data_IF_346897692760
#
_entry.id   IF_346897692760
#
_cell.length_a   1.000
_cell.length_b   1.000
_cell.length_c   1.000
_cell.angle_alpha   90.00
_cell.angle_beta   90.00
_cell.angle_gamma   90.00
#
_symmetry.space_group_name_H-M   'P 1'
#
loop_
_entity.id
_entity.type
_entity.pdbx_description
1 polymer ?
#
# COMPACT_ATOMS: atom_id res chain seq x y z
N UNK A 1 11.77 6.62 9.70
CA UNK A 1 10.21 7.23 8.98
C UNK A 1 9.24 8.00 10.25
N UNK A 2 9.77 8.25 11.54
CA UNK A 2 9.23 9.19 12.03
C UNK A 2 8.75 11.02 11.32
N UNK A 3 9.79 11.16 10.93
CA UNK A 3 9.57 12.57 9.90
C UNK A 3 8.66 12.35 8.56
N UNK A 4 8.60 11.20 8.13
CA UNK A 4 7.27 11.31 7.35
C UNK A 4 6.02 10.88 7.72
N UNK A 5 5.49 10.43 8.81
CA UNK A 5 4.71 10.34 9.63
C UNK A 5 4.67 11.61 10.08
N UNK A 6 5.52 12.53 10.78
CA UNK A 6 4.92 13.74 11.14
C UNK A 6 4.75 14.94 9.73
N UNK A 7 5.51 14.62 8.64
CA UNK A 7 5.00 14.93 7.44
C UNK A 7 3.07 15.01 7.14
N UNK A 8 2.73 13.88 8.03
CA UNK A 8 1.33 13.36 7.19
C UNK A 8 0.36 14.06 8.24
N UNK A 9 0.95 14.75 9.33
CA UNK A 9 0.21 15.18 10.38
C UNK A 9 0.94 15.32 11.78
N UNK A 10 0.11 15.63 12.62
CA UNK A 10 0.46 16.22 14.24
C UNK A 10 -0.10 15.31 14.97
N UNK A 11 -1.06 14.66 14.49
CA UNK A 11 -1.75 13.81 15.56
C UNK A 11 -1.21 12.44 15.92
N UNK A 12 -1.23 12.11 16.91
CA UNK A 12 -0.61 10.82 17.01
C UNK A 12 -0.41 9.06 16.44
N UNK A 13 -1.63 8.85 15.83
CA UNK A 13 -1.81 7.97 15.07
C UNK A 13 -0.47 7.94 13.98
N UNK A 14 -0.01 9.63 13.07
CA UNK A 14 0.74 9.62 12.23
C UNK A 14 2.49 9.26 13.04
N UNK A 15 2.37 9.56 14.44
CA UNK A 15 3.90 9.56 14.97
C UNK A 15 3.90 8.04 15.10
N UNK A 16 2.95 7.27 15.43
CA UNK A 16 3.12 5.66 15.88
C UNK A 16 2.95 5.24 14.47
N UNK A 17 2.40 5.13 13.56
CA UNK A 17 2.45 4.72 12.04
C UNK A 17 3.78 4.80 11.70
N UNK A 18 4.29 6.27 11.75
CA UNK A 18 5.99 5.87 10.98
C UNK A 18 6.78 5.53 12.06
N UNK A 19 6.73 5.62 13.54
CA UNK A 19 7.30 4.77 14.34
C UNK A 19 8.04 3.52 14.09
N UNK A 20 7.13 2.56 13.53
CA UNK A 20 6.24 1.51 13.42
C UNK A 20 6.90 1.18 12.22
N UNK A 21 6.94 1.75 10.86
CA UNK A 21 7.43 1.76 9.92
C UNK A 21 8.90 1.78 10.50
N UNK A 22 9.31 2.93 10.94
CA UNK A 22 10.67 3.13 11.21
C UNK A 22 11.59 1.70 11.74
N UNK A 23 11.03 1.27 12.95
CA UNK A 23 11.16 -0.15 13.34
C UNK A 23 11.25 -1.40 12.38
N UNK A 24 10.44 -1.20 11.98
CA UNK A 24 9.83 -2.94 10.96
C UNK A 24 11.57 -2.84 9.68
N UNK A 25 11.37 -1.32 9.27
CA UNK A 25 12.61 -1.14 8.39
C UNK A 25 14.14 -1.31 9.06
N UNK A 26 14.30 -0.70 10.26
CA UNK A 26 15.64 -1.31 10.97
C UNK A 26 15.74 -2.84 11.49
N UNK A 27 14.57 -3.54 11.67
CA UNK A 27 14.58 -4.94 11.61
C UNK A 27 14.88 -5.46 10.63
N UNK A 28 14.45 -4.89 9.63
CA UNK A 28 14.66 -5.56 8.12
C UNK A 28 16.17 -5.73 8.05
N UNK A 29 16.88 -4.40 8.06
CA UNK A 29 18.12 -3.90 7.48
C UNK A 29 19.20 -4.58 8.56
N UNK A 30 18.95 -4.30 10.25
CA UNK A 30 19.48 -5.38 11.07
C UNK A 30 19.42 -6.91 10.40
N UNK A 31 18.54 -7.72 10.17
CA UNK A 31 18.89 -8.93 9.27
C UNK A 31 19.64 -9.47 8.38
N UNK A 32 20.60 -8.11 7.70
CA UNK A 32 21.70 -8.26 6.41
C UNK A 32 20.53 -8.24 5.40
N UNK A 33 19.25 -8.41 5.16
CA UNK A 33 18.27 -7.83 4.09
C UNK A 33 18.50 -6.52 3.31
N UNK A 34 19.85 -6.90 2.49
CA UNK A 34 20.22 -5.56 1.51
C UNK A 34 19.73 -6.13 0.70
N UNK A 35 18.87 -5.76 -0.66
CA UNK A 35 18.60 -5.91 -2.21
C UNK A 35 20.02 -5.80 -3.30
N UNK A 36 20.17 -7.25 -3.52
CA UNK A 36 20.63 -6.97 -4.33
C UNK A 36 20.70 -6.23 -5.62
N UNK A 37 20.97 -5.23 -6.53
CA UNK A 37 21.00 -4.48 -7.34
C UNK A 37 20.69 -5.52 -8.63
N UNK A 38 19.35 -5.66 -9.09
CA UNK A 38 18.93 -6.41 -9.98
C UNK A 38 17.73 -6.51 -9.96
N UNK A 39 17.08 -7.71 -10.99
CA UNK A 39 15.79 -8.29 -10.66
C UNK A 39 15.45 -9.33 -9.71
N UNK A 40 14.45 -8.75 -8.75
CA UNK A 40 14.41 -9.81 -7.64
C UNK A 40 14.44 -11.31 -8.06
N UNK A 41 14.63 -12.45 -7.37
CA UNK A 41 14.22 -12.95 -8.51
C UNK A 41 12.41 -13.75 -7.78
N UNK A 42 12.09 -14.81 -8.90
CA UNK A 42 10.50 -14.79 -8.40
C UNK A 42 9.98 -15.98 -6.80
N UNK A 43 9.39 -15.41 -6.36
CA UNK A 43 8.95 -15.74 -4.73
C UNK A 43 8.63 -17.48 -5.27
N UNK A 44 9.25 -17.89 -3.68
CA UNK A 44 9.52 -19.15 -3.54
C UNK A 44 8.23 -19.52 -2.77
N UNK A 45 7.82 -20.79 -2.54
CA UNK A 45 6.78 -20.75 -1.52
C UNK A 45 7.45 -21.02 0.08
N UNK A 46 8.48 -20.81 -0.01
CA UNK A 46 9.61 -20.04 1.15
C UNK A 46 9.24 -18.85 1.82
N UNK A 47 9.04 -17.67 0.75
CA UNK A 47 8.70 -16.52 0.87
C UNK A 47 7.28 -16.44 0.99
N UNK A 48 6.29 -16.67 0.89
CA UNK A 48 5.11 -16.85 1.12
C UNK A 48 4.74 -16.10 2.59
N UNK A 49 5.60 -16.73 3.84
CA UNK A 49 4.97 -16.21 5.31
C UNK A 49 5.46 -15.02 5.31
N UNK A 50 7.07 -14.43 4.54
CA UNK A 50 7.58 -13.42 4.73
C UNK A 50 6.72 -12.26 3.94
N UNK A 51 5.97 -12.73 2.42
CA UNK A 51 5.11 -11.42 1.92
C UNK A 51 3.69 -11.75 2.67
N UNK A 52 3.06 -12.89 3.59
CA UNK A 52 1.79 -12.37 4.12
C UNK A 52 2.64 -11.31 5.52
N UNK A 53 3.35 -12.25 6.11
CA UNK A 53 3.98 -11.11 7.16
C UNK A 53 3.95 -9.43 6.70
N UNK A 54 4.54 -9.14 5.81
CA UNK A 54 4.44 -7.74 5.31
C UNK A 54 3.81 -7.13 5.09
N UNK A 55 2.74 -7.99 3.94
CA UNK A 55 1.37 -7.25 3.48
C UNK A 55 0.40 -6.91 4.99
N UNK A 56 0.43 -8.20 5.38
CA UNK A 56 -0.74 -7.70 6.82
C UNK A 56 0.05 -6.71 7.92
N UNK A 57 0.99 -6.59 8.15
CA UNK A 57 1.76 -5.78 8.93
C UNK A 57 1.27 -4.15 8.23
N UNK A 58 1.52 -4.19 6.98
CA UNK A 58 1.60 -3.22 6.12
C UNK A 58 0.44 -2.41 6.17
N UNK A 59 -0.54 -3.72 6.17
CA UNK A 59 -1.96 -3.35 5.57
C UNK A 59 -2.55 -2.55 7.17
N UNK A 60 -2.38 -3.19 7.91
CA UNK A 60 -2.73 -2.85 9.51
C UNK A 60 -1.96 -1.82 9.83
N UNK A 61 -1.14 -0.97 9.03
CA UNK A 61 -0.75 0.00 9.61
C UNK A 61 -1.67 1.12 9.04
N UNK A 62 -1.79 0.62 7.76
CA UNK A 62 -2.82 1.28 7.12
C UNK A 62 -3.79 1.81 7.86
N UNK A 63 -4.36 0.62 9.08
CA UNK A 63 -5.97 1.22 9.92
C UNK A 63 -5.56 2.63 10.72
N UNK A 64 -4.40 2.59 11.39
CA UNK A 64 -3.84 3.56 12.58
C UNK A 64 -3.63 4.51 11.45
N UNK A 65 -2.75 4.69 10.43
CA UNK A 65 -2.73 5.71 9.57
C UNK A 65 -4.45 6.42 9.24
N UNK A 66 -5.18 5.88 8.28
CA UNK A 66 -6.38 6.46 8.11
C UNK A 66 -7.43 6.65 9.52
N UNK A 67 -7.20 6.05 10.73
CA UNK A 67 -8.20 6.34 11.89
C UNK A 67 -7.64 7.84 12.27
N UNK A 68 -9.26 8.50 12.73
CA UNK A 68 -9.24 9.96 13.50
C UNK A 68 -8.62 9.55 14.64
N UNK A 69 -8.64 8.87 15.42
CA UNK A 69 -8.27 8.20 16.94
C UNK A 69 -7.16 7.13 16.83
N UNK A 70 -6.44 7.11 17.94
CA UNK A 70 -5.93 6.04 18.76
C UNK A 70 -7.11 4.85 18.97
N UNK A 71 -7.84 5.33 19.49
CA UNK A 71 -9.12 4.82 19.98
C UNK A 71 -10.29 4.09 18.83
N UNK A 72 -9.91 4.89 18.06
CA UNK A 72 -10.97 4.27 16.28
C UNK A 72 -9.82 3.12 16.00
N UNK A 73 -8.79 3.21 15.98
CA UNK A 73 -7.64 2.02 15.24
C UNK A 73 -8.16 1.27 16.09
N UNK A 74 -8.26 0.91 17.38
CA UNK A 74 -8.54 -0.13 18.29
C UNK A 74 -9.55 -0.36 18.26
N UNK A 75 -10.66 0.03 17.76
CA UNK A 75 -12.01 -0.28 17.95
C UNK A 75 -11.98 -0.96 16.52
N UNK A 76 -11.31 -0.57 15.57
CA UNK A 76 -11.20 -1.43 14.04
C UNK A 76 -10.74 -2.43 14.44
N UNK A 77 -9.36 -2.85 14.91
CA UNK A 77 -8.76 -4.23 15.31
C UNK A 77 -9.89 -5.11 16.06
N UNK A 78 -10.43 -4.46 17.27
CA UNK A 78 -11.43 -5.71 17.88
C UNK A 78 -12.51 -5.72 17.27
N UNK A 79 -12.95 -4.96 15.98
CA UNK A 79 -14.04 -5.32 15.47
C UNK A 79 -13.79 -6.77 14.41
N UNK A 80 -12.59 -6.38 14.05
CA UNK A 80 -12.01 -7.91 13.00
C UNK A 80 -11.37 -8.89 13.91
N UNK A 81 -11.55 -8.56 14.94
CA UNK A 81 -11.11 -9.90 15.70
C UNK A 81 -12.06 -11.03 16.42
N UNK A 82 -13.23 -9.34 16.81
CA UNK A 82 -14.21 -10.08 17.24
C UNK A 82 -15.18 -10.02 16.43
N UNK A 83 -16.07 -9.40 15.45
CA UNK A 83 -16.67 -9.33 14.49
C UNK A 83 -17.34 -10.56 13.44
N UNK A 84 -16.32 -11.62 13.60
CA UNK A 84 -15.72 -12.67 12.31
C UNK A 84 -15.35 -12.55 11.48
N UNK A 85 -14.92 -13.28 10.49
CA UNK A 85 -14.42 -13.12 9.48
C UNK A 85 -15.54 -13.00 8.22
N UNK A 86 -16.57 -13.43 8.47
CA UNK A 86 -17.85 -13.05 7.43
C UNK A 86 -18.96 -12.34 8.52
N UNK A 87 -19.42 -10.97 7.74
CA UNK A 87 -20.90 -10.60 8.48
C UNK A 87 -22.12 -11.31 7.98
N UNK A 88 -22.68 -11.26 9.12
CA UNK A 88 -23.69 -12.06 9.05
C UNK A 88 -24.92 -11.85 8.04
N UNK A 89 -24.48 -11.10 6.62
CA UNK A 89 -25.13 -11.09 5.45
C UNK A 89 -24.43 -11.76 4.79
N UNK A 90 -24.24 -13.14 3.58
CA UNK A 90 -24.34 -13.56 2.93
C UNK A 90 -23.84 -12.84 1.57
N UNK A 91 -24.41 -12.10 1.34
CA UNK A 91 -24.52 -11.01 -0.35
C UNK A 91 -23.41 -10.49 -0.13
N UNK A 92 -23.03 -9.46 1.20
CA UNK A 92 -22.29 -8.65 1.55
C UNK A 92 -20.31 -9.17 1.00
N UNK A 93 -20.73 -10.15 2.31
CA UNK A 93 -18.99 -10.84 1.87
C UNK A 93 -18.83 -11.50 0.82
N UNK A 94 -19.26 -12.27 0.09
CA UNK A 94 -19.35 -12.39 -1.24
C UNK A 94 -18.50 -11.05 -2.24
N UNK A 95 -19.43 -10.16 -2.61
CA UNK A 95 -19.11 -9.06 -3.35
C UNK A 95 -17.86 -8.45 -2.64
N UNK A 96 -17.30 -8.58 -1.63
CA UNK A 96 -16.21 -8.44 -0.66
C UNK A 96 -15.02 -9.24 -1.27
N UNK A 97 -15.47 -10.17 -0.79
CA UNK A 97 -14.29 -11.51 -1.51
C UNK A 97 -13.61 -11.43 -3.40
N UNK A 98 -14.74 -11.41 -3.67
CA UNK A 98 -14.69 -11.01 -5.64
C UNK A 98 -14.06 -9.57 -5.61
N UNK A 99 -14.14 -8.76 -4.86
CA UNK A 99 -13.23 -7.19 -5.12
C UNK A 99 -12.29 -7.64 -4.54
N UNK A 100 -12.09 -8.19 -3.15
CA UNK A 100 -10.36 -8.07 -2.97
C UNK A 100 -9.62 -8.89 -3.44
N UNK A 101 -10.36 -10.44 -3.53
CA UNK A 101 -9.89 -11.04 -4.18
C UNK A 101 -9.58 -10.95 -5.63
N UNK A 102 -9.91 -10.41 -6.03
CA UNK A 102 -10.13 -10.08 -7.61
C UNK A 102 -8.73 -8.77 -7.83
N UNK A 103 -9.41 -8.19 -6.85
CA UNK A 103 -8.06 -6.60 -7.21
C UNK A 103 -6.73 -7.37 -6.85
N UNK A 104 -6.72 -8.25 -5.62
CA UNK A 104 -5.38 -8.79 -5.15
C UNK A 104 -4.97 -9.95 -6.09
N UNK A 105 -5.75 -10.64 -7.32
CA UNK A 105 -5.51 -11.76 -8.34
C UNK A 105 -4.52 -10.80 -9.28
N UNK A 106 -5.30 -9.63 -9.62
CA UNK A 106 -4.59 -8.45 -10.24
C UNK A 106 -3.42 -7.98 -10.24
N UNK A 107 -3.24 -7.59 -8.87
CA UNK A 107 -2.01 -6.75 -8.57
C UNK A 107 -0.90 -8.10 -8.39
N UNK A 108 -1.42 -9.30 -8.17
CA UNK A 108 -0.29 -10.39 -8.22
C UNK A 108 -0.12 -11.26 -9.72
N UNK A 109 -1.19 -10.72 -10.48
CA UNK A 109 -0.11 -11.04 -11.65
C UNK A 109 0.25 -10.32 -12.54
N UNK A 110 -0.19 -8.99 -12.30
CA UNK A 110 0.85 -7.43 -12.62
C UNK A 110 2.10 -8.23 -12.45
N UNK A 111 2.32 -8.08 -10.55
CA UNK A 111 3.83 -8.41 -10.35
C UNK A 111 4.86 -9.50 -10.91
N UNK A 112 4.05 -10.79 -11.28
CA UNK A 112 4.55 -12.03 -11.72
C UNK A 112 4.34 -11.81 -13.22
N UNK A 113 4.18 -11.02 -13.53
CA UNK A 113 4.21 -10.66 -15.63
C UNK A 113 5.49 -9.27 -15.38
N UNK A 114 5.48 -8.57 -14.51
CA UNK A 114 6.73 -7.28 -14.34
C UNK A 114 7.80 -7.81 -14.09
N UNK A 115 7.98 -9.08 -13.07
CA UNK A 115 9.16 -9.84 -12.50
C UNK A 115 9.56 -10.83 -14.10
N UNK A 116 8.79 -11.56 -14.36
CA UNK A 116 9.34 -12.08 -16.06
C UNK A 116 9.50 -11.05 -17.26
N UNK A 117 8.69 -10.10 -17.24
CA UNK A 117 9.26 -9.38 -18.39
C UNK A 117 9.91 -8.37 -18.54
N UNK A 118 10.55 -7.75 -16.93
CA UNK A 118 10.89 -6.48 -17.01
C UNK A 118 9.55 -5.55 -17.49
N UNK A 119 8.74 -5.63 -17.18
CA UNK A 119 7.51 -4.78 -17.93
C UNK A 119 7.68 -3.32 -18.60
N UNK A 120 8.86 -2.84 -17.54
CA UNK A 120 9.19 -1.27 -17.84
C UNK A 120 10.18 -1.61 -18.61
N UNK A 121 11.30 -2.19 -18.99
CA UNK A 121 12.49 -2.14 -19.71
C UNK A 121 11.76 -1.39 -21.15
N UNK A 122 10.64 -2.14 -21.52
CA UNK A 122 9.99 -1.55 -23.21
C UNK A 122 10.01 0.17 -22.94
N UNK A 123 9.79 0.56 -21.88
CA UNK A 123 9.54 1.56 -21.58
C UNK A 123 10.74 2.79 -21.88
N UNK A 124 11.28 1.84 -21.12
CA UNK A 124 12.51 2.55 -20.38
C UNK A 124 13.61 2.19 -21.85
N UNK A 125 13.33 1.92 -22.74
CA UNK A 125 14.00 1.93 -24.26
C UNK A 125 13.38 3.51 -25.12
N UNK A 126 12.26 3.48 -24.41
CA UNK A 126 12.03 4.75 -25.67
C UNK A 126 12.29 5.92 -25.06
N UNK A 127 12.55 6.99 -26.27
CA UNK A 127 12.89 8.50 -25.82
C UNK A 127 12.45 8.72 -24.60
N UNK A 128 12.89 9.77 -24.11
CA UNK A 128 12.98 10.53 -23.11
C UNK A 128 11.58 11.41 -22.69
N UNK A 129 11.20 11.79 -24.34
CA UNK A 129 10.29 12.77 -24.91
C UNK A 129 8.78 11.82 -24.39
N UNK A 130 8.93 10.62 -25.12
CA UNK A 130 8.01 9.85 -25.10
C UNK A 130 7.37 9.49 -24.04
N UNK A 131 8.59 9.20 -22.88
CA UNK A 131 8.34 8.75 -21.33
C UNK A 131 7.49 10.05 -20.70
N UNK A 132 7.73 11.34 -20.80
CA UNK A 132 7.32 12.51 -20.79
C UNK A 132 5.88 12.60 -21.01
N UNK A 133 5.42 12.58 -22.36
CA UNK A 133 4.39 12.65 -22.85
C UNK A 133 3.28 11.78 -22.25
N UNK A 134 3.60 10.60 -22.40
CA UNK A 134 3.07 9.44 -21.88
C UNK A 134 2.39 9.64 -20.15
N UNK A 135 3.83 9.98 -19.36
CA UNK A 135 3.23 10.87 -17.88
C UNK A 135 2.58 11.76 -17.58
N UNK A 136 2.65 12.74 -18.73
CA UNK A 136 1.87 13.99 -18.75
C UNK A 136 0.49 13.74 -18.91
N UNK A 137 0.03 13.20 -20.19
CA UNK A 137 -1.00 12.43 -20.84
C UNK A 137 -2.00 11.72 -19.42
N UNK A 138 -0.93 10.53 -18.65
CA UNK A 138 -1.36 10.34 -17.23
C UNK A 138 -2.02 11.02 -16.59
N UNK A 139 -1.13 11.94 -16.34
CA UNK A 139 -1.43 12.93 -15.16
C UNK A 139 -2.42 13.57 -15.81
N UNK A 140 -2.83 14.67 -16.87
CA UNK A 140 -3.65 14.93 -17.35
C UNK A 140 -5.02 14.31 -17.31
N UNK A 141 -4.70 12.91 -17.85
CA UNK A 141 -6.21 12.50 -17.48
C UNK A 141 -6.76 11.97 -15.65
N UNK A 142 -5.42 11.75 -14.99
CA UNK A 142 -6.20 12.02 -13.64
C UNK A 142 -6.42 13.09 -13.04
N UNK A 143 -6.00 14.51 -13.53
CA UNK A 143 -6.53 15.74 -13.34
C UNK A 143 -8.10 16.07 -13.60
N UNK A 144 -8.17 15.71 -15.21
CA UNK A 144 -9.60 15.59 -15.65
C UNK A 144 -10.80 14.55 -15.14
N UNK A 145 -10.26 13.39 -14.89
CA UNK A 145 -11.42 12.58 -14.55
C UNK A 145 -11.24 12.40 -12.58
N UNK A 146 -10.51 13.20 -11.76
CA UNK A 146 -10.01 12.95 -10.40
C UNK A 146 -11.73 13.50 -9.74
N UNK A 147 -12.93 13.89 -10.54
CA UNK A 147 -13.89 14.22 -10.45
C UNK A 147 -14.20 15.28 -8.88
N UNK A 148 -12.95 15.44 -8.26
CA UNK A 148 -13.06 15.88 -7.01
C UNK A 148 -12.64 17.63 -6.62
N UNK A 149 -13.17 18.90 -6.42
CA UNK A 149 -12.87 19.79 -6.14
C UNK A 149 -11.52 19.47 -5.42
N UNK A 150 -10.63 20.33 -5.57
CA UNK A 150 -8.93 20.62 -5.08
C UNK A 150 -9.73 20.60 -3.27
N UNK A 151 -9.54 19.44 -2.68
CA UNK A 151 -9.42 19.60 -1.47
C UNK A 151 -8.54 20.43 -0.62
N UNK A 152 -8.74 20.80 0.47
CA UNK A 152 -7.77 21.81 1.54
C UNK A 152 -6.66 21.02 1.49
N UNK A 153 -5.10 21.45 1.05
CA UNK A 153 -4.19 20.43 1.81
C UNK A 153 -4.43 20.18 3.32
N UNK A 154 -4.44 18.89 3.50
CA UNK A 154 -4.36 18.43 5.32
C UNK A 154 -4.03 19.70 6.36
N UNK A 155 -2.76 20.19 6.15
CA UNK A 155 -2.53 21.19 6.96
C UNK A 155 -3.04 22.51 6.78
N UNK A 156 -4.05 22.96 6.44
CA UNK A 156 -5.18 23.84 6.72
C UNK A 156 -6.46 23.31 7.16
N UNK A 157 -6.86 22.52 7.11
CA UNK A 157 -8.01 22.28 8.04
C UNK A 157 -8.08 22.11 9.35
N UNK A 158 -8.20 22.74 10.35
CA UNK A 158 -7.76 23.32 11.66
C UNK A 158 -9.27 24.26 11.56
#
# INVERSE_FOLDING_TARGET
MLLGGLWHGAAWTFVIWGALHGIALALHRARGAYEPRGTPPSPRWRDIPSILATFTFVTALWVIFRSATIGDAFSFFHSMATGGLFGSNPGAWKADLLLVGGFGALVLVMDLLDRKRSALRPLALWAPAIQGAMLGAALIGILVFSGTPPEPFIYFQF
#
